data_IF_713619752395
#
_entry.id   IF_713619752395
#
_cell.length_a   1.000
_cell.length_b   1.000
_cell.length_c   1.000
_cell.angle_alpha   90.00
_cell.angle_beta   90.00
_cell.angle_gamma   90.00
#
_symmetry.space_group_name_H-M   'P 1'
#
loop_
_entity.id
_entity.type
_entity.pdbx_description
1 polymer ?
#
# COMPACT_ATOMS: atom_id res chain seq x y z
N UNK A 1 -5.32 0.46 -29.44
CA UNK A 1 -4.82 0.63 -28.39
C UNK A 1 -3.50 0.13 -28.41
N UNK A 2 -2.48 0.42 -29.23
CA UNK A 2 -0.91 -0.59 -28.77
C UNK A 2 -0.12 0.71 -27.63
N UNK A 3 -0.35 0.28 -26.78
CA UNK A 3 -0.19 1.37 -26.09
C UNK A 3 1.54 0.56 -25.18
N UNK A 4 2.04 -0.50 -25.77
CA UNK A 4 3.55 -1.16 -25.70
C UNK A 4 4.29 -0.38 -26.71
N UNK A 5 4.49 0.45 -26.19
CA UNK A 5 5.80 1.50 -27.20
C UNK A 5 6.54 0.38 -27.32
N UNK A 6 8.07 0.94 -27.84
CA UNK A 6 9.62 -0.03 -27.91
C UNK A 6 9.71 0.45 -26.95
N UNK A 7 10.51 -1.16 -26.06
CA UNK A 7 10.72 -1.58 -24.97
C UNK A 7 12.18 -1.02 -25.28
N UNK A 8 12.80 0.09 -24.86
CA UNK A 8 13.73 0.58 -24.63
C UNK A 8 14.79 0.46 -23.49
N UNK A 9 16.45 0.85 -23.58
CA UNK A 9 17.35 0.54 -22.11
C UNK A 9 16.68 1.79 -21.28
N UNK A 10 16.38 2.79 -21.91
CA UNK A 10 16.10 4.14 -21.55
C UNK A 10 14.49 4.21 -20.91
N UNK A 11 12.92 3.29 -21.60
CA UNK A 11 12.02 3.26 -21.19
C UNK A 11 12.17 2.42 -19.66
N UNK A 12 12.83 1.07 -19.80
CA UNK A 12 13.34 0.40 -18.69
C UNK A 12 13.96 1.14 -17.71
N UNK A 13 15.31 1.39 -17.53
CA UNK A 13 15.32 2.84 -16.95
C UNK A 13 15.00 3.44 -15.64
N UNK A 14 13.72 3.99 -16.64
CA UNK A 14 12.75 4.99 -16.49
C UNK A 14 11.26 4.24 -15.27
N UNK A 15 11.30 2.94 -15.55
CA UNK A 15 10.35 2.22 -14.96
C UNK A 15 10.95 1.52 -13.63
N UNK A 16 11.90 1.68 -13.77
CA UNK A 16 13.03 0.76 -12.35
C UNK A 16 13.18 1.98 -11.33
N UNK A 17 13.41 3.11 -12.05
CA UNK A 17 13.19 4.39 -11.26
C UNK A 17 12.13 4.97 -10.87
N UNK A 18 10.92 4.40 -11.34
CA UNK A 18 9.42 4.91 -11.41
C UNK A 18 8.85 3.99 -10.07
N UNK A 19 9.53 2.55 -9.72
CA UNK A 19 9.12 1.57 -8.93
C UNK A 19 10.64 1.99 -7.66
N UNK A 20 11.64 2.17 -7.93
CA UNK A 20 12.21 2.92 -6.57
C UNK A 20 11.62 4.51 -6.12
N UNK A 21 11.29 5.39 -6.61
CA UNK A 21 10.65 6.17 -6.21
C UNK A 21 9.08 6.36 -5.39
N UNK A 22 8.41 5.57 -6.00
CA UNK A 22 7.36 5.03 -5.23
C UNK A 22 7.89 3.95 -3.94
N UNK A 23 8.67 3.08 -3.93
CA UNK A 23 9.19 2.48 -2.81
C UNK A 23 9.50 3.47 -1.60
N UNK A 24 10.44 4.53 -2.44
CA UNK A 24 10.90 5.33 -1.37
C UNK A 24 9.67 6.24 -0.45
N UNK A 25 8.84 6.73 -1.68
CA UNK A 25 7.32 7.57 -1.15
C UNK A 25 7.06 7.15 -0.10
N UNK A 26 6.58 5.28 -0.16
CA UNK A 26 6.06 4.34 0.63
C UNK A 26 7.13 4.20 2.48
N UNK A 27 8.09 4.40 2.30
CA UNK A 27 8.99 4.68 3.43
C UNK A 27 9.10 5.96 4.20
N UNK A 28 8.47 7.24 3.29
CA UNK A 28 8.13 8.08 3.77
C UNK A 28 6.96 8.71 4.31
N UNK A 29 5.73 7.90 4.00
CA UNK A 29 4.21 8.37 3.76
C UNK A 29 3.72 6.58 4.81
N UNK A 30 4.77 5.79 5.33
CA UNK A 30 4.45 4.47 6.02
C UNK A 30 5.46 4.96 7.50
N UNK A 31 5.00 4.20 8.17
CA UNK A 31 5.81 3.84 9.66
C UNK A 31 6.47 2.46 9.35
N UNK A 32 7.73 2.65 9.70
CA UNK A 32 8.84 1.38 9.18
C UNK A 32 7.92 0.43 9.88
N UNK A 33 8.06 -1.47 9.91
CA UNK A 33 8.25 -1.94 10.06
C UNK A 33 8.33 -3.04 11.03
N UNK A 34 8.94 -1.95 11.52
CA UNK A 34 9.39 -2.22 13.18
C UNK A 34 8.42 -1.47 14.53
N UNK A 35 8.14 -0.43 13.89
CA UNK A 35 7.44 0.68 14.67
C UNK A 35 5.78 -0.03 14.18
N UNK A 36 5.30 -0.71 13.80
CA UNK A 36 4.33 -1.52 13.49
C UNK A 36 4.07 -2.58 14.35
N UNK A 37 5.90 -3.29 14.67
CA UNK A 37 5.85 -4.65 15.39
C UNK A 37 6.01 -4.05 16.98
N UNK A 38 6.37 -3.16 17.47
CA UNK A 38 6.31 -2.59 18.69
C UNK A 38 5.03 -2.38 19.20
N UNK A 39 4.06 -1.29 18.14
CA UNK A 39 2.92 -0.95 18.60
C UNK A 39 1.85 -2.32 18.59
N UNK A 40 1.93 -3.31 17.66
CA UNK A 40 1.28 -4.64 18.20
C UNK A 40 1.53 -5.04 19.35
N UNK A 41 2.71 -5.27 20.10
CA UNK A 41 2.96 -5.58 21.25
C UNK A 41 2.10 -5.17 22.52
N UNK A 42 1.98 -3.75 22.52
CA UNK A 42 1.41 -2.45 23.90
C UNK A 42 -0.37 -2.22 23.32
N UNK A 43 -1.21 -2.83 23.80
CA UNK A 43 -2.31 -2.43 23.73
C UNK A 43 -3.74 -3.21 24.38
N UNK A 44 -4.40 -3.16 23.98
CA UNK A 44 -6.12 -3.99 24.16
C UNK A 44 -5.86 -4.03 22.73
N UNK A 45 -7.01 -5.21 22.26
CA UNK A 45 -6.98 -5.31 20.77
C UNK A 45 -7.46 -4.44 19.95
N UNK A 46 -8.62 -3.36 20.36
CA UNK A 46 -9.41 -2.25 20.52
C UNK A 46 -8.09 -1.45 20.02
N UNK A 47 -7.56 -1.28 21.19
CA UNK A 47 -6.73 -0.14 20.57
C UNK A 47 -5.58 -0.37 19.39
N UNK A 48 -4.80 -1.60 19.65
CA UNK A 48 -4.39 -2.00 18.62
C UNK A 48 -4.75 -1.84 16.99
N UNK A 49 -5.89 -2.09 17.00
CA UNK A 49 -6.92 -1.66 15.26
C UNK A 49 -6.82 -0.61 15.48
N UNK A 50 -7.30 0.50 16.56
CA UNK A 50 -7.03 2.08 16.28
C UNK A 50 -5.76 2.26 15.89
N UNK A 51 -5.06 2.04 16.38
CA UNK A 51 -3.41 2.57 16.11
C UNK A 51 -3.02 1.62 14.58
N UNK A 52 -3.60 0.96 14.23
CA UNK A 52 -3.06 0.47 12.73
C UNK A 52 -4.17 0.65 11.53
N UNK A 53 -5.40 1.24 11.86
CA UNK A 53 -6.29 1.81 11.17
C UNK A 53 -5.91 3.32 10.76
N UNK A 54 -4.85 4.46 11.86
CA UNK A 54 -4.18 4.74 11.85
C UNK A 54 -2.89 5.21 10.98
N UNK A 55 -2.16 4.40 11.15
CA UNK A 55 -0.88 3.58 10.18
C UNK A 55 -0.88 3.45 8.88
N UNK A 56 -2.41 2.79 8.93
CA UNK A 56 -2.69 2.45 7.19
C UNK A 56 -3.40 3.64 6.37
N UNK A 57 -3.71 4.88 7.11
CA UNK A 57 -3.83 6.34 6.30
C UNK A 57 -2.85 6.81 5.37
N UNK A 58 -1.30 6.14 5.98
CA UNK A 58 -0.24 6.42 5.19
C UNK A 58 -0.31 5.79 3.86
N UNK A 59 -0.80 5.20 3.76
CA UNK A 59 -0.26 4.16 2.33
C UNK A 59 -1.43 4.90 1.08
N UNK A 60 -2.53 5.83 1.11
CA UNK A 60 -2.86 6.99 0.37
C UNK A 60 -2.09 7.81 0.14
N UNK A 61 -1.84 8.57 0.49
CA UNK A 61 -0.63 9.63 0.21
C UNK A 61 0.53 8.77 -0.70
N UNK A 62 1.13 8.11 -0.30
CA UNK A 62 1.77 7.13 -0.34
C UNK A 62 1.69 6.82 -2.07
N UNK A 63 0.54 6.10 -2.34
CA UNK A 63 0.22 5.46 -3.32
C UNK A 63 -0.31 6.48 -4.52
N UNK A 64 -1.01 7.35 -4.36
CA UNK A 64 -1.24 8.65 -4.64
C UNK A 64 0.03 9.77 -5.58
N UNK A 65 0.87 9.67 -4.57
CA UNK A 65 2.49 10.54 -5.11
C UNK A 65 2.74 9.35 -6.08
N UNK A 66 3.37 8.11 -5.79
CA UNK A 66 4.07 6.82 -6.60
C UNK A 66 3.20 6.69 -8.37
N UNK A 67 2.12 6.68 -7.81
CA UNK A 67 1.16 6.85 -9.41
C UNK A 67 1.31 7.65 -9.92
N UNK A 68 0.81 8.92 -9.43
CA UNK A 68 0.89 10.09 -9.81
C UNK A 68 2.07 10.45 -10.69
N UNK A 69 3.46 10.33 -9.96
CA UNK A 69 4.20 10.62 -10.46
C UNK A 69 4.90 9.50 -11.74
N UNK A 70 4.76 8.32 -11.63
CA UNK A 70 4.76 7.23 -12.21
C UNK A 70 3.97 7.46 -13.93
N UNK A 71 2.85 8.25 -13.76
CA UNK A 71 1.65 8.55 -14.82
C UNK A 71 2.44 9.95 -15.44
N UNK A 72 2.57 10.77 -14.83
CA UNK A 72 3.62 11.71 -15.19
C UNK A 72 5.03 10.91 -15.99
N UNK A 73 5.56 10.28 -15.54
CA UNK A 73 6.70 9.51 -16.41
C UNK A 73 6.13 8.84 -17.31
N UNK A 74 5.06 7.70 -17.42
CA UNK A 74 4.64 7.22 -18.57
C UNK A 74 3.99 7.98 -19.37
N UNK A 75 3.61 9.10 -19.56
CA UNK A 75 3.27 10.18 -20.36
C UNK A 75 4.30 11.10 -21.22
N UNK A 76 5.39 11.23 -20.02
CA UNK A 76 6.72 12.11 -20.89
C UNK A 76 7.32 10.60 -21.90
N UNK A 77 7.72 9.29 -21.34
CA UNK A 77 8.05 8.55 -21.95
C UNK A 77 7.35 7.65 -23.24
N UNK A 78 6.05 8.31 -22.96
CA UNK A 78 4.95 7.33 -23.96
C UNK A 78 5.42 6.13 -24.13
N UNK A 79 4.96 5.52 -22.66
CA UNK A 79 5.32 3.81 -22.20
C UNK A 79 4.31 3.61 -20.87
N UNK A 80 3.63 2.58 -20.77
CA UNK A 80 2.64 2.21 -19.94
C UNK A 80 3.65 1.68 -18.97
N UNK A 81 4.80 1.07 -18.95
CA UNK A 81 6.04 0.40 -18.62
C UNK A 81 5.96 0.76 -16.95
N UNK A 82 6.86 2.10 -16.46
CA UNK A 82 6.58 2.86 -15.78
C UNK A 82 5.08 2.83 -14.45
N UNK A 83 4.50 3.14 -15.03
CA UNK A 83 2.89 2.85 -14.15
C UNK A 83 2.56 1.25 -13.68
N UNK A 84 2.81 0.70 -14.44
CA UNK A 84 2.89 -0.86 -14.12
C UNK A 84 3.84 -1.48 -13.13
N UNK A 85 4.77 -0.74 -12.97
CA UNK A 85 6.16 -1.09 -12.44
C UNK A 85 5.89 -0.48 -11.19
N UNK A 86 5.44 0.72 -10.96
CA UNK A 86 5.40 1.66 -10.04
C UNK A 86 3.62 1.22 -9.14
N UNK A 87 2.82 0.32 -10.10
CA UNK A 87 1.47 -0.15 -9.46
C UNK A 87 2.19 -1.49 -9.19
N UNK A 88 2.58 -2.41 -9.55
CA UNK A 88 3.73 -3.19 -8.49
C UNK A 88 4.52 -3.05 -7.54
N UNK A 89 5.48 -2.01 -7.35
CA UNK A 89 5.76 -1.33 -6.46
C UNK A 89 5.36 -1.04 -4.92
N UNK A 90 3.75 -0.74 -5.70
CA UNK A 90 2.69 -0.25 -4.23
C UNK A 90 2.56 -1.23 -3.68
N UNK A 91 1.80 -2.38 -4.71
CA UNK A 91 1.51 -3.56 -3.94
C UNK A 91 1.96 -4.33 -3.30
N UNK A 92 3.50 -4.53 -3.60
CA UNK A 92 4.41 -5.11 -3.02
C UNK A 92 5.00 -4.00 -1.35
N UNK A 93 4.50 -2.57 -1.36
CA UNK A 93 5.19 -2.11 -0.06
C UNK A 93 3.97 -2.54 0.65
N UNK A 94 2.90 -2.34 0.43
CA UNK A 94 1.18 -2.39 1.36
C UNK A 94 1.77 -4.38 1.71
N UNK A 95 1.93 -5.24 0.39
CA UNK A 95 1.85 -6.68 1.21
C UNK A 95 2.96 -6.63 1.96
N UNK A 96 4.31 -6.39 1.90
CA UNK A 96 5.36 -6.40 3.13
C UNK A 96 4.95 -5.83 4.28
N UNK A 97 4.39 -4.71 4.15
CA UNK A 97 3.94 -4.14 5.41
C UNK A 97 2.77 -4.70 6.24
N UNK A 98 1.59 -5.09 5.54
CA UNK A 98 1.00 -5.90 6.20
C UNK A 98 1.29 -7.32 6.95
N UNK A 99 2.56 -7.90 6.29
CA UNK A 99 3.18 -9.15 7.03
C UNK A 99 3.99 -8.82 8.44
N UNK A 100 4.49 -7.49 8.94
CA UNK A 100 4.57 -7.63 9.94
C UNK A 100 3.66 -6.85 11.00
N UNK A 101 2.25 -7.22 10.47
CA UNK A 101 0.91 -7.03 11.26
C UNK A 101 0.32 -8.76 11.75
N UNK A 102 -0.36 -8.98 12.86
CA UNK A 102 -0.52 -9.87 13.20
C UNK A 102 -1.64 -10.45 12.10
N UNK A 103 -1.29 -11.74 12.07
CA UNK A 103 -2.76 -12.45 11.57
C UNK A 103 -3.60 -12.29 11.44
N UNK A 104 -4.64 -12.31 12.46
CA UNK A 104 -5.74 -11.97 12.75
C UNK A 104 -6.23 -10.62 12.44
N UNK A 105 -5.33 -9.78 12.46
CA UNK A 105 -5.37 -8.31 11.54
C UNK A 105 -5.35 -7.96 10.25
N UNK A 106 -4.57 -8.61 9.75
CA UNK A 106 -3.72 -8.87 8.28
C UNK A 106 -5.34 -8.48 7.29
N UNK A 107 -4.63 -7.59 6.68
CA UNK A 107 -5.78 -7.63 5.20
C UNK A 107 -5.27 -8.20 4.23
N UNK A 108 -6.29 -8.99 3.41
CA UNK A 108 -6.29 -10.03 2.22
C UNK A 108 -6.09 -9.10 1.24
N UNK A 109 -5.61 -9.74 0.27
CA UNK A 109 -5.38 -9.04 -1.09
C UNK A 109 -6.48 -8.23 -1.50
N UNK A 110 -7.98 -8.65 -1.32
CA UNK A 110 -9.04 -8.10 -2.22
C UNK A 110 -9.13 -6.64 -0.93
N UNK A 111 -9.15 -6.62 -0.06
CA UNK A 111 -8.86 -5.61 1.20
C UNK A 111 -8.13 -4.59 0.68
N UNK A 112 -6.85 -5.45 0.34
CA UNK A 112 -5.79 -4.27 0.08
C UNK A 112 -5.96 -3.47 -0.86
N UNK A 113 -6.61 -3.73 -2.34
CA UNK A 113 -7.09 -3.53 -3.16
C UNK A 113 -8.17 -2.19 -3.16
N UNK A 114 -9.24 -2.96 -2.24
CA UNK A 114 -10.32 -1.85 -1.85
C UNK A 114 -9.63 -0.87 -1.30
N UNK A 115 -8.61 -0.84 -0.47
CA UNK A 115 -8.36 0.46 0.35
C UNK A 115 -7.66 1.31 -0.54
N UNK A 116 -6.75 0.68 -1.59
CA UNK A 116 -6.40 1.14 -2.78
C UNK A 116 -7.13 2.19 -3.56
N UNK A 117 -9.22 1.94 -3.39
CA UNK A 117 -9.39 1.96 -4.22
C UNK A 117 -10.71 2.98 -3.59
N UNK A 118 -11.00 2.28 -2.65
CA UNK A 118 -12.25 2.92 -1.88
C UNK A 118 -11.40 4.29 -1.13
N UNK A 119 -10.21 4.79 -0.55
CA UNK A 119 -9.90 5.24 0.16
C UNK A 119 -10.65 5.77 1.94
N UNK A 120 -11.46 4.50 1.89
CA UNK A 120 -11.88 4.47 3.34
C UNK A 120 -11.08 3.32 4.04
N UNK A 121 -10.68 3.82 5.44
CA UNK A 121 -9.45 3.03 6.09
C UNK A 121 -9.80 2.16 7.09
N UNK A 122 -11.10 1.76 6.87
CA UNK A 122 -11.80 0.83 8.31
C UNK A 122 -12.28 -0.87 6.66
N UNK A 123 -11.55 -1.42 7.06
CA UNK A 123 -11.77 -3.01 6.51
C UNK A 123 -12.75 -3.28 8.29
N UNK A 124 -14.03 -3.44 7.86
CA UNK A 124 -15.10 -3.97 9.09
C UNK A 124 -14.75 -5.49 9.18
N UNK A 125 -13.61 -5.49 10.54
CA UNK A 125 -13.55 -6.87 10.43
C UNK A 125 -14.88 -8.02 10.93
N UNK A 126 -15.83 -8.68 10.33
CA UNK A 126 -17.16 -8.86 11.20
C UNK A 126 -16.83 -10.17 12.27
N UNK A 127 -15.45 -10.50 12.00
CA UNK A 127 -15.51 -11.55 13.16
C UNK A 127 -15.31 -10.79 14.75
N UNK A 128 -14.83 -9.65 14.64
CA UNK A 128 -15.09 -8.84 16.37
C UNK A 128 -16.51 -8.31 16.79
N UNK A 129 -17.48 -8.21 16.06
CA UNK A 129 -19.11 -8.21 16.75
C UNK A 129 -19.48 -9.59 17.26
N UNK A 130 -18.97 -10.41 17.05
CA UNK A 130 -19.46 -12.06 17.97
C UNK A 130 -18.67 -11.68 19.60
N UNK A 131 -18.54 -10.87 20.12
CA UNK A 131 -18.00 -11.20 21.23
C UNK A 131 -18.87 -10.37 22.46
N UNK A 132 -20.22 -10.04 21.99
CA UNK A 132 -20.95 -9.47 23.33
C UNK A 132 -22.34 -10.19 23.07
N UNK A 133 -22.02 -11.15 23.52
CA UNK A 133 -23.40 -11.83 24.00
C UNK A 133 -23.98 -11.29 25.53
N UNK A 134 -24.81 -10.15 25.47
CA UNK A 134 -25.20 -9.51 26.55
C UNK A 134 -25.50 -11.00 27.29
N UNK A 135 -25.43 -10.98 28.80
CA UNK A 135 -26.02 -11.51 30.04
C UNK A 135 -26.91 -10.61 30.83
#
# INVERSE_FOLDING_TARGET
MKWLGKVDVDTITLAILAGAETMHAGSAFMPSGFTVKTLAIDGNAQEIERKLCNLRSGYRPAVVFGLGLSTLVSILAKSTLPLIVSAAAAVYMLTQYESFVPPDLRLNTEQIIQVLLSGQGEPSNPNLLGGMTIG
#
